data_IF_561388916253
#
_entry.id   IF_561388916253
#
_cell.length_a   1.000
_cell.length_b   1.000
_cell.length_c   1.000
_cell.angle_alpha   90.00
_cell.angle_beta   90.00
_cell.angle_gamma   90.00
#
_symmetry.space_group_name_H-M   'P 1'
#
loop_
_entity.id
_entity.type
_entity.pdbx_description
1 polymer ?
#
# COMPACT_ATOMS: atom_id res chain seq x y z
N UNK A 1 -13.01 -0.32 15.27
CA UNK A 1 -11.90 -0.20 15.87
C UNK A 1 -10.70 -0.04 15.00
N UNK A 2 -10.21 1.37 14.63
CA UNK A 2 -9.18 0.95 13.48
C UNK A 2 -7.60 0.90 14.34
N UNK A 3 -7.62 -0.13 13.54
CA UNK A 3 -6.48 -0.73 14.67
C UNK A 3 -4.96 -0.03 13.72
N UNK A 4 -4.58 0.91 14.17
CA UNK A 4 -3.37 1.78 13.67
C UNK A 4 -2.25 0.71 14.40
N UNK A 5 -1.22 0.19 12.69
CA UNK A 5 -0.19 -0.61 13.49
C UNK A 5 0.85 0.42 14.07
N UNK A 6 0.91 -0.09 15.25
CA UNK A 6 1.49 0.44 16.62
C UNK A 6 3.61 -0.19 16.19
N UNK A 7 3.51 -1.31 15.81
CA UNK A 7 4.77 -1.66 15.67
C UNK A 7 4.87 -2.79 14.25
N UNK A 8 6.01 -2.28 13.64
CA UNK A 8 6.00 -3.56 12.27
C UNK A 8 5.95 -4.65 13.11
N UNK A 9 5.39 -5.35 12.31
CA UNK A 9 5.14 -6.89 12.84
C UNK A 9 6.25 -7.69 11.95
N UNK A 10 7.11 -7.79 11.28
CA UNK A 10 8.25 -8.36 11.16
C UNK A 10 9.46 -8.29 12.34
N UNK A 11 9.91 -6.89 12.74
CA UNK A 11 11.04 -6.92 12.81
C UNK A 11 10.86 -5.91 14.74
N UNK A 12 9.32 -5.79 14.60
CA UNK A 12 8.67 -5.44 16.37
C UNK A 12 9.28 -3.90 16.07
N UNK A 13 9.55 -2.93 15.37
CA UNK A 13 10.15 -2.00 15.29
C UNK A 13 8.85 -1.05 15.34
N UNK A 14 9.25 0.10 16.41
CA UNK A 14 8.11 1.53 16.32
C UNK A 14 8.31 2.51 15.08
N UNK A 15 9.23 2.14 14.71
CA UNK A 15 10.28 3.43 13.79
C UNK A 15 8.62 3.00 12.14
N UNK A 16 8.13 3.54 12.33
CA UNK A 16 6.77 3.23 11.20
C UNK A 16 6.21 4.49 10.83
N UNK A 17 6.78 4.82 9.45
CA UNK A 17 6.25 6.06 8.70
C UNK A 17 5.19 5.71 7.55
N UNK A 18 4.68 6.65 7.42
CA UNK A 18 3.69 6.76 6.34
C UNK A 18 4.10 7.14 5.30
N UNK A 19 4.24 6.83 4.14
CA UNK A 19 4.66 7.15 2.85
C UNK A 19 3.94 6.68 1.73
N UNK A 20 4.36 7.57 0.47
CA UNK A 20 3.52 7.60 -0.40
C UNK A 20 4.34 6.89 -1.86
N UNK A 21 3.59 5.74 -2.06
CA UNK A 21 4.81 5.33 -2.93
C UNK A 21 4.04 4.84 -4.26
N UNK A 22 4.76 4.83 -5.62
CA UNK A 22 3.85 4.57 -7.11
C UNK A 22 4.19 3.08 -6.71
N UNK A 23 3.06 1.93 -6.96
CA UNK A 23 2.65 0.89 -7.24
C UNK A 23 2.20 0.37 -8.67
N UNK A 24 3.40 -0.32 -8.97
CA UNK A 24 3.06 -0.99 -10.53
C UNK A 24 2.56 -2.61 -10.35
N UNK A 25 1.65 -2.76 -10.79
CA UNK A 25 0.47 -3.97 -10.92
C UNK A 25 1.00 -4.53 -11.85
N UNK A 26 1.46 -5.43 -12.19
CA UNK A 26 1.41 -6.41 -13.76
C UNK A 26 0.36 -7.42 -13.84
N UNK A 27 -1.07 -6.73 -14.34
CA UNK A 27 -1.95 -7.87 -14.80
C UNK A 27 -1.34 -8.69 -16.16
N UNK A 28 -1.99 -9.66 -15.97
CA UNK A 28 -1.84 -10.80 -17.14
C UNK A 28 -2.31 -10.63 -18.15
N UNK A 29 -3.57 -9.68 -18.24
CA UNK A 29 -4.05 -8.93 -19.86
C UNK A 29 -5.20 -7.79 -19.04
N UNK A 30 -5.33 -7.04 -20.16
CA UNK A 30 -4.19 -6.25 -20.44
C UNK A 30 -3.67 -5.02 -19.63
N UNK A 31 -2.49 -5.19 -20.03
CA UNK A 31 -1.46 -4.13 -19.20
C UNK A 31 -0.83 -3.67 -17.60
N UNK A 32 -0.28 -3.04 -18.02
CA UNK A 32 0.48 -2.77 -16.51
C UNK A 32 -0.27 -1.57 -15.75
N UNK A 33 -0.74 -1.84 -14.47
CA UNK A 33 -1.33 -0.83 -13.72
C UNK A 33 -0.59 0.08 -12.97
N UNK A 34 -0.55 1.17 -13.17
CA UNK A 34 0.44 2.06 -12.12
C UNK A 34 -0.03 2.59 -11.31
N UNK A 35 -0.58 2.78 -10.42
CA UNK A 35 -0.84 3.72 -9.40
C UNK A 35 0.13 4.40 -8.51
N UNK A 36 -0.10 5.78 -8.98
CA UNK A 36 0.87 6.54 -8.94
C UNK A 36 0.69 7.33 -6.95
N UNK A 37 1.59 7.71 -5.98
CA UNK A 37 1.39 8.10 -4.79
C UNK A 37 0.37 7.41 -3.73
N UNK A 38 0.32 6.33 -3.76
CA UNK A 38 -0.15 5.46 -2.51
C UNK A 38 0.06 5.94 -1.34
N UNK A 39 -0.34 5.89 -0.83
CA UNK A 39 -0.33 6.13 0.63
C UNK A 39 -0.13 4.67 1.65
N UNK A 40 0.95 4.55 2.21
CA UNK A 40 1.33 3.06 2.63
C UNK A 40 1.83 3.63 4.12
N UNK A 41 2.24 1.97 5.06
CA UNK A 41 2.84 2.46 6.05
C UNK A 41 4.09 2.02 5.50
N UNK A 42 5.03 2.26 5.90
CA UNK A 42 6.84 1.76 5.67
C UNK A 42 7.65 1.38 7.38
N UNK A 43 8.03 0.65 7.64
CA UNK A 43 8.87 0.76 8.52
C UNK A 43 10.54 1.07 8.38
N UNK A 44 10.94 1.86 8.53
CA UNK A 44 12.12 2.21 8.08
C UNK A 44 13.32 1.25 8.86
N UNK A 45 13.17 0.75 9.44
CA UNK A 45 14.21 -0.46 10.24
C UNK A 45 14.17 -1.84 9.06
N UNK A 46 13.27 -2.38 8.36
CA UNK A 46 13.61 -3.39 7.74
C UNK A 46 12.86 -3.06 7.14
N UNK A 47 12.45 -1.97 5.64
CA UNK A 47 11.71 -2.04 4.92
C UNK A 47 10.76 -2.27 4.44
N UNK A 48 9.83 -3.08 5.33
CA UNK A 48 8.20 -4.13 5.02
C UNK A 48 7.29 -2.64 4.97
N UNK A 49 6.50 -2.95 3.95
CA UNK A 49 5.01 -1.87 3.61
C UNK A 49 4.10 -2.82 4.26
N UNK A 50 3.60 -1.72 5.11
CA UNK A 50 1.93 -2.16 5.27
C UNK A 50 1.03 -1.51 4.83
N UNK A 51 -0.88 -1.96 4.48
CA UNK A 51 -1.71 -1.01 3.83
C UNK A 51 -2.18 -1.24 5.18
N UNK A 52 -3.37 -0.16 5.65
CA UNK A 52 -4.35 -0.21 6.20
C UNK A 52 -5.53 -0.90 5.74
N UNK A 53 -6.57 -1.02 6.06
CA UNK A 53 -8.27 -1.00 5.80
C UNK A 53 -8.14 0.23 4.50
N UNK A 54 -8.34 0.87 4.90
CA UNK A 54 -8.46 2.31 3.74
C UNK A 54 -7.85 2.26 3.11
N UNK A 55 -6.61 2.24 2.76
CA UNK A 55 -5.37 2.32 2.03
C UNK A 55 -5.70 0.86 0.69
N UNK A 56 -5.86 0.15 1.76
CA UNK A 56 -6.07 -0.90 0.49
C UNK A 56 -7.58 -0.86 -0.07
N UNK A 57 -8.40 -0.38 0.27
CA UNK A 57 -9.72 -0.41 -0.44
C UNK A 57 -9.96 1.16 -1.11
N UNK A 58 -8.98 2.07 -0.94
CA UNK A 58 -8.60 3.16 -1.93
C UNK A 58 -7.85 2.45 -3.42
N UNK A 59 -6.58 1.58 -3.22
CA UNK A 59 -6.27 1.06 -4.24
C UNK A 59 -7.11 0.16 -4.78
N UNK A 60 -8.24 -0.78 -4.24
CA UNK A 60 -8.76 -1.27 -5.04
C UNK A 60 -9.82 -0.68 -5.86
N UNK A 61 -10.27 0.39 -5.29
CA UNK A 61 -10.55 1.60 -6.27
C UNK A 61 -10.49 1.91 -7.20
N UNK A 62 -8.90 2.41 -7.32
CA UNK A 62 -8.18 3.23 -8.13
C UNK A 62 -7.69 1.83 -9.25
N UNK A 63 -7.66 0.88 -8.95
CA UNK A 63 -6.80 -0.05 -9.99
C UNK A 63 -8.64 -0.64 -10.73
N UNK A 64 -9.80 -0.66 -9.94
CA UNK A 64 -11.05 -1.02 -10.75
C UNK A 64 -11.40 0.29 -11.66
N UNK A 65 -11.11 1.16 -11.47
CA UNK A 65 -11.30 2.59 -12.51
C UNK A 65 -10.35 2.62 -13.33
N UNK A 66 -9.52 1.92 -13.23
CA UNK A 66 -8.08 1.94 -14.67
C UNK A 66 -8.12 0.13 -15.38
N UNK A 67 -9.23 -0.71 -14.73
CA UNK A 67 -8.94 -1.76 -15.19
C UNK A 67 -10.25 -1.82 -16.37
N UNK A 68 -11.79 -0.72 -15.87
CA UNK A 68 -12.88 -0.35 -16.55
C UNK A 68 -12.69 0.66 -17.55
N UNK A 69 -11.37 1.15 -17.90
CA UNK A 69 -11.39 1.52 -18.89
C UNK A 69 -10.49 1.28 -20.00
#
# INVERSE_FOLDING_TARGET
MQQKMSKCIECGSKDLRTVKKDLTFNRKNPGMIKINKQKCIECNNCGEIYFDEKQSDELAKKIDKKIKF
#
